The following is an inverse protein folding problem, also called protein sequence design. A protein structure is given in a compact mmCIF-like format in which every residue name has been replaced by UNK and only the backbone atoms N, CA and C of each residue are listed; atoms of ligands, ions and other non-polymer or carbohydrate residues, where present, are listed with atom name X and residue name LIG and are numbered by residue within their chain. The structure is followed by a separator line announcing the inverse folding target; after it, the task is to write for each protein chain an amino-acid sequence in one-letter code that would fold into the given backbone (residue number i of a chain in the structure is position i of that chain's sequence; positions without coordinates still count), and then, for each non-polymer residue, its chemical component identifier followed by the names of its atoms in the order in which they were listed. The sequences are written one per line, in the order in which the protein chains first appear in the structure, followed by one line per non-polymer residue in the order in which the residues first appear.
data_IF_115096899911
#
_entry.id   IF_115096899911
#
_cell.length_a   1.000
_cell.length_b   1.000
_cell.length_c   1.000
_cell.angle_alpha   90.00
_cell.angle_beta   90.00
_cell.angle_gamma   90.00
#
_symmetry.space_group_name_H-M   'P 1'
#
loop_
_entity.id
_entity.type
_entity.pdbx_description
1 polymer ?
#
# COMPACT_ATOMS: atom_id res chain seq x y z
N UNK A 1 -50.93 -47.21 33.47
CA UNK A 1 -50.80 -45.56 32.94
C UNK A 1 -49.89 -45.07 34.17
N UNK A 2 -49.24 -44.79 33.75
CA UNK A 2 -48.06 -44.31 34.23
C UNK A 2 -48.25 -42.43 34.44
N UNK A 3 -48.95 -41.47 35.20
CA UNK A 3 -49.26 -40.17 35.36
C UNK A 3 -47.74 -40.07 35.83
N UNK A 4 -47.15 -39.04 35.70
CA UNK A 4 -45.83 -38.78 35.65
C UNK A 4 -46.21 -37.59 36.31
N UNK A 5 -46.55 -37.32 37.88
CA UNK A 5 -46.95 -35.99 38.04
C UNK A 5 -45.62 -34.61 37.75
N UNK A 6 -46.13 -34.01 36.59
CA UNK A 6 -45.29 -32.55 35.77
C UNK A 6 -45.57 -31.76 37.06
N UNK A 7 -44.49 -30.91 37.67
CA UNK A 7 -44.72 -29.85 38.27
C UNK A 7 -44.65 -28.54 37.57
N UNK A 8 -45.65 -27.75 37.39
CA UNK A 8 -45.52 -26.93 36.42
C UNK A 8 -44.39 -25.64 36.33
N UNK A 9 -43.92 -25.00 37.33
CA UNK A 9 -43.39 -24.25 37.72
C UNK A 9 -41.79 -24.77 37.42
N UNK A 10 -41.96 -26.18 37.51
CA UNK A 10 -39.96 -26.79 37.42
C UNK A 10 -40.22 -26.39 35.56
N UNK A 11 -41.21 -27.02 35.04
CA UNK A 11 -41.52 -27.01 33.51
C UNK A 11 -41.11 -25.45 32.99
N UNK A 12 -42.03 -24.50 33.33
CA UNK A 12 -41.64 -23.19 32.95
C UNK A 12 -40.18 -22.62 33.35
N UNK A 13 -39.26 -23.13 34.13
CA UNK A 13 -38.11 -22.64 34.76
C UNK A 13 -37.22 -23.28 33.83
N UNK A 14 -37.32 -24.48 33.07
CA UNK A 14 -36.73 -25.18 32.31
C UNK A 14 -36.82 -24.44 30.58
N UNK A 15 -37.91 -24.46 30.49
CA UNK A 15 -38.15 -23.73 29.33
C UNK A 15 -37.23 -22.23 29.00
N UNK A 16 -37.73 -21.19 30.17
CA UNK A 16 -37.18 -19.85 30.34
C UNK A 16 -35.51 -20.52 29.70
N UNK A 17 -34.99 -21.27 30.35
CA UNK A 17 -33.35 -21.50 30.42
C UNK A 17 -33.39 -22.04 28.98
N UNK A 18 -33.98 -22.67 28.61
CA UNK A 18 -34.11 -23.31 27.42
C UNK A 18 -34.08 -22.60 26.18
N UNK A 19 -34.87 -21.55 26.53
CA UNK A 19 -35.00 -20.36 25.58
C UNK A 19 -33.80 -18.97 25.77
N UNK A 20 -33.27 -19.04 27.03
CA UNK A 20 -32.09 -18.34 27.04
C UNK A 20 -31.20 -18.82 26.42
N UNK A 21 -30.62 -20.54 26.33
CA UNK A 21 -29.45 -21.02 26.05
C UNK A 21 -29.62 -20.70 24.72
N UNK A 22 -30.76 -20.66 23.77
CA UNK A 22 -30.58 -20.35 22.14
C UNK A 22 -30.66 -18.94 21.61
N UNK A 23 -31.01 -18.21 22.69
CA UNK A 23 -31.18 -16.54 22.40
C UNK A 23 -29.09 -16.23 22.57
N UNK A 24 -28.59 -17.07 23.60
CA UNK A 24 -27.32 -16.80 24.08
C UNK A 24 -26.41 -17.45 22.53
N UNK A 25 -26.57 -18.32 21.88
CA UNK A 25 -26.01 -18.85 20.77
C UNK A 25 -26.66 -18.30 19.64
N UNK A 26 -27.63 -17.46 19.40
CA UNK A 26 -28.17 -17.33 18.75
C UNK A 26 -27.49 -15.66 18.13
N UNK A 27 -27.46 -14.79 19.33
CA UNK A 27 -26.57 -13.72 19.45
C UNK A 27 -25.08 -14.16 18.97
N UNK A 28 -24.70 -14.87 19.66
CA UNK A 28 -23.26 -14.82 19.94
C UNK A 28 -22.61 -15.20 18.33
N UNK A 29 -23.88 -15.55 17.50
CA UNK A 29 -23.18 -16.02 15.75
C UNK A 29 -23.69 -14.38 15.46
N UNK A 30 -24.66 -13.79 15.48
CA UNK A 30 -24.85 -12.93 14.78
C UNK A 30 -23.45 -11.83 15.01
N UNK A 31 -23.54 -11.52 16.21
CA UNK A 31 -22.16 -10.84 16.88
C UNK A 31 -20.82 -10.74 15.98
N UNK A 32 -20.35 -12.26 15.90
CA UNK A 32 -19.38 -12.75 15.05
C UNK A 32 -19.71 -12.45 13.48
N UNK A 33 -20.63 -12.28 13.18
CA UNK A 33 -21.00 -12.27 11.70
C UNK A 33 -20.72 -10.45 11.55
N UNK A 34 -21.37 -9.76 12.60
CA UNK A 34 -20.99 -8.55 12.77
C UNK A 34 -19.53 -8.32 12.60
N UNK A 35 -19.30 -8.83 13.48
CA UNK A 35 -17.12 -8.19 13.57
C UNK A 35 -16.72 -8.53 12.13
N UNK A 36 -17.16 -9.69 12.07
CA UNK A 36 -16.72 -10.21 10.41
C UNK A 36 -16.59 -9.01 9.14
N UNK A 37 -17.64 -8.68 9.20
CA UNK A 37 -18.44 -7.72 8.18
C UNK A 37 -17.81 -6.38 8.65
N UNK A 38 -17.39 -6.16 9.46
CA UNK A 38 -16.86 -4.89 9.80
C UNK A 38 -15.66 -4.35 9.44
N UNK A 39 -14.78 -6.05 10.22
CA UNK A 39 -13.46 -5.90 9.46
C UNK A 39 -13.06 -5.69 8.35
N UNK A 40 -14.43 -6.54 7.21
CA UNK A 40 -14.19 -6.62 5.70
C UNK A 40 -14.71 -5.37 5.08
N UNK A 41 -15.63 -4.40 5.80
CA UNK A 41 -15.60 -3.23 5.54
C UNK A 41 -14.79 -2.60 5.84
N UNK A 42 -13.65 -2.42 6.86
CA UNK A 42 -12.61 -1.41 7.00
C UNK A 42 -11.59 -1.56 6.23
N UNK A 43 -11.11 -3.53 5.97
CA UNK A 43 -10.48 -3.32 5.07
C UNK A 43 -10.46 -2.77 3.38
N UNK A 44 -11.75 -2.93 2.82
CA UNK A 44 -11.89 -2.54 2.00
C UNK A 44 -12.70 -1.18 1.91
N UNK A 45 -12.57 -0.29 3.14
CA UNK A 45 -12.16 1.24 3.29
C UNK A 45 -10.96 1.79 2.67
N UNK A 46 -10.37 1.06 3.62
CA UNK A 46 -8.71 1.43 3.81
C UNK A 46 -8.23 1.46 2.02
N UNK A 47 -8.32 0.72 1.46
CA UNK A 47 -7.81 -0.19 -0.24
C UNK A 47 -8.53 1.68 -0.80
N UNK A 48 -9.66 1.47 -0.73
CA UNK A 48 -10.51 2.81 -1.58
C UNK A 48 -10.06 4.13 -1.42
N UNK A 49 -9.74 4.50 0.12
CA UNK A 49 -9.39 5.56 0.40
C UNK A 49 -7.96 5.54 -0.11
N UNK A 50 -6.75 4.84 0.25
CA UNK A 50 -5.67 4.87 -0.57
C UNK A 50 -5.95 4.98 -2.70
N UNK A 51 -6.93 4.36 -3.02
CA UNK A 51 -6.79 4.11 -4.39
C UNK A 51 -7.51 5.97 -4.64
N UNK A 52 -8.11 6.15 -3.97
CA UNK A 52 -8.57 7.89 -4.06
C UNK A 52 -7.52 9.21 -3.88
N UNK A 53 -6.70 8.70 -3.31
CA UNK A 53 -5.86 9.45 -3.16
C UNK A 53 -4.52 9.77 -4.24
N UNK A 54 -4.03 8.35 -4.35
CA UNK A 54 -3.40 7.76 -5.57
C UNK A 54 -3.82 8.49 -7.15
N UNK A 55 -5.46 8.27 -7.08
CA UNK A 55 -5.76 9.07 -7.89
C UNK A 55 -6.16 10.43 -8.04
N UNK A 56 -5.59 11.24 -7.09
CA UNK A 56 -6.19 12.72 -6.96
C UNK A 56 -4.26 13.11 -7.25
N UNK A 57 -3.03 11.63 -6.50
CA UNK A 57 -1.67 12.33 -6.85
C UNK A 57 -1.54 12.50 -8.18
N UNK A 58 -1.97 11.55 -8.81
CA UNK A 58 -1.80 11.00 -10.44
C UNK A 58 -2.77 12.16 -11.46
N UNK A 59 -3.74 12.89 -11.05
CA UNK A 59 -4.90 13.32 -11.84
C UNK A 59 -3.73 15.25 -11.53
N UNK A 60 -3.17 15.41 -10.46
CA UNK A 60 -2.35 16.64 -10.51
C UNK A 60 -1.29 16.62 -11.27
N UNK A 61 -0.42 15.03 -11.68
CA UNK A 61 0.35 15.48 -12.18
C UNK A 61 0.16 14.89 -13.98
N UNK A 62 -1.23 14.75 -14.54
CA UNK A 62 -1.59 14.57 -15.45
C UNK A 62 -2.31 16.15 -15.90
N UNK A 63 -2.31 16.89 -15.08
CA UNK A 63 -3.21 18.42 -15.25
C UNK A 63 -1.74 19.28 -15.37
N UNK A 64 -0.37 18.76 -14.65
CA UNK A 64 0.66 19.86 -14.72
C UNK A 64 1.42 18.95 -16.32
N UNK A 65 1.41 17.71 -16.40
CA UNK A 65 2.01 17.42 -17.60
C UNK A 65 1.35 17.97 -18.86
N UNK A 66 -0.20 18.59 -18.77
CA UNK A 66 -0.82 19.43 -19.93
C UNK A 66 -0.76 20.55 -19.74
N UNK A 67 -0.25 21.45 -19.00
CA UNK A 67 0.37 23.05 -18.54
C UNK A 67 1.15 23.54 -19.37
N UNK A 68 1.21 24.34 -19.90
CA UNK A 68 2.22 25.27 -20.66
C UNK A 68 3.84 25.35 -19.49
N UNK A 69 3.81 25.14 -18.01
CA UNK A 69 4.94 24.97 -17.35
C UNK A 69 5.86 24.02 -17.52
N UNK A 70 4.74 22.89 -17.87
CA UNK A 70 5.53 21.73 -18.12
C UNK A 70 6.94 22.16 -19.63
N UNK A 71 5.59 22.51 -20.50
CA UNK A 71 6.20 23.04 -22.13
C UNK A 71 7.63 23.45 -21.68
N UNK A 72 7.41 24.50 -20.72
CA UNK A 72 8.80 25.57 -20.34
C UNK A 72 9.88 24.95 -20.13
N UNK A 73 9.67 24.23 -18.79
CA UNK A 73 10.87 23.24 -18.13
C UNK A 73 11.53 22.53 -18.86
N UNK A 74 10.40 21.53 -20.03
CA UNK A 74 11.34 20.88 -20.78
C UNK A 74 12.13 21.56 -21.59
N UNK A 75 11.88 22.46 -22.28
CA UNK A 75 11.84 23.42 -23.27
C UNK A 75 13.55 23.87 -22.79
N UNK A 76 13.50 24.29 -21.26
CA UNK A 76 14.86 24.87 -20.56
C UNK A 76 15.71 23.66 -20.69
N UNK A 77 15.41 22.91 -19.78
CA UNK A 77 16.15 21.88 -19.34
C UNK A 77 16.64 20.60 -20.43
N UNK A 78 15.66 19.62 -21.35
CA UNK A 78 15.50 18.61 -22.08
C UNK A 78 16.17 19.61 -23.66
N UNK A 79 14.84 20.54 -23.93
CA UNK A 79 14.52 20.82 -25.32
C UNK A 79 16.05 21.79 -25.58
N UNK A 80 16.90 22.50 -24.55
CA UNK A 80 17.69 23.33 -24.70
C UNK A 80 17.29 24.66 -25.58
N UNK A 81 16.28 24.96 -25.34
CA UNK A 81 15.48 26.01 -25.73
C UNK A 81 15.68 27.32 -24.93
N UNK A 82 16.34 28.44 -25.65
CA UNK A 82 16.64 29.85 -25.22
C UNK A 82 15.74 30.52 -25.79
N UNK A 83 15.15 31.71 -24.52
CA UNK A 83 14.07 32.56 -24.95
C UNK A 83 14.77 33.91 -25.16
N UNK A 84 14.01 35.16 -25.30
CA UNK A 84 14.61 36.67 -26.07
C UNK A 84 15.09 36.56 -24.75
N UNK A 85 16.72 36.88 -24.80
CA UNK A 85 17.12 37.88 -24.07
C UNK A 85 18.22 36.87 -22.92
N UNK A 86 17.78 35.53 -23.02
CA UNK A 86 19.28 34.50 -22.39
C UNK A 86 20.37 34.67 -22.73
N UNK A 87 21.42 34.45 -22.36
CA UNK A 87 22.36 34.10 -22.60
C UNK A 87 23.30 33.13 -22.46
N UNK A 88 23.40 31.74 -23.18
CA UNK A 88 23.69 30.42 -22.97
C UNK A 88 25.03 30.68 -22.41
N UNK A 89 25.39 30.52 -21.27
CA UNK A 89 26.38 30.09 -20.63
C UNK A 89 27.06 28.76 -20.81
N UNK A 90 28.14 28.65 -21.32
CA UNK A 90 28.63 26.96 -21.61
C UNK A 90 30.03 27.15 -20.36
N UNK A 91 29.87 26.49 -19.45
CA UNK A 91 31.05 26.44 -18.29
C UNK A 91 32.06 25.63 -18.93
N UNK A 92 33.32 26.66 -19.47
CA UNK A 92 34.62 26.05 -19.91
C UNK A 92 35.36 26.25 -18.48
N UNK A 93 36.83 25.07 -18.47
CA UNK A 93 37.14 24.82 -17.39
C UNK A 93 37.67 25.93 -16.94
N UNK A 94 38.66 26.31 -15.97
CA UNK A 94 39.48 27.22 -15.80
C UNK A 94 40.52 26.78 -16.17
N UNK A 95 41.30 27.47 -17.45
CA UNK A 95 42.44 27.41 -17.57
C UNK A 95 43.71 26.92 -16.65
N UNK A 96 44.13 25.74 -16.50
CA UNK A 96 45.23 25.25 -15.48
C UNK A 96 44.46 24.87 -14.48
N UNK A 97 42.99 24.88 -14.23
CA UNK A 97 42.01 23.28 -13.54
C UNK A 97 43.10 21.68 -13.74
N UNK A 98 43.33 21.17 -12.76
CA UNK A 98 43.14 19.91 -12.95
C UNK A 98 42.23 18.98 -13.43
N UNK A 99 41.83 17.97 -14.31
CA UNK A 99 41.20 17.85 -15.15
C UNK A 99 39.84 17.03 -13.91
N UNK A 100 38.70 17.14 -14.34
CA UNK A 100 37.63 16.33 -13.56
C UNK A 100 37.79 15.12 -13.58
N UNK A 101 38.08 14.95 -12.51
CA UNK A 101 38.96 13.26 -12.61
C UNK A 101 37.25 12.47 -12.27
N UNK A 102 36.39 12.21 -13.81
CA UNK A 102 34.99 11.91 -13.37
C UNK A 102 35.00 10.22 -12.77
N UNK A 103 34.18 10.53 -11.54
CA UNK A 103 34.47 9.24 -10.47
C UNK A 103 34.32 8.12 -11.36
N UNK A 104 35.12 7.46 -11.21
CA UNK A 104 35.11 6.05 -11.37
C UNK A 104 33.59 5.27 -11.37
N UNK A 105 33.14 4.93 -12.64
CA UNK A 105 31.48 4.23 -11.94
C UNK A 105 32.01 3.18 -10.96
N UNK A 106 31.32 3.18 -9.88
CA UNK A 106 31.72 2.24 -8.87
C UNK A 106 30.80 0.83 -9.65
N UNK A 107 32.11 -0.63 -9.56
CA UNK A 107 31.10 -1.49 -10.40
C UNK A 107 30.33 -1.67 -9.53
N UNK A 108 28.95 -2.11 -10.53
CA UNK A 108 27.48 -2.44 -10.25
C UNK A 108 27.97 -3.81 -9.58
N UNK A 109 27.51 -3.91 -8.45
CA UNK A 109 27.62 -5.52 -7.72
C UNK A 109 27.20 -6.71 -9.21
N UNK A 110 27.66 -7.27 -9.48
CA UNK A 110 27.03 -8.19 -10.61
C UNK A 110 25.92 -9.03 -9.42
N UNK A 111 24.39 -9.32 -9.82
CA UNK A 111 23.66 -9.70 -9.09
C UNK A 111 24.10 -11.14 -9.10
N UNK A 112 24.06 -11.85 -8.18
CA UNK A 112 24.21 -13.64 -7.50
C UNK A 112 23.20 -14.27 -8.39
N UNK A 113 23.85 -14.82 -9.12
CA UNK A 113 22.42 -15.52 -9.45
C UNK A 113 21.56 -16.41 -8.69
N UNK A 114 20.22 -16.30 -8.60
CA UNK A 114 19.75 -17.06 -7.48
C UNK A 114 20.42 -18.31 -6.98
N UNK A 115 20.71 -19.11 -7.73
CA UNK A 115 21.51 -20.97 -7.37
C UNK A 115 22.90 -20.21 -6.87
N UNK A 116 23.63 -19.50 -7.12
CA UNK A 116 24.95 -19.51 -6.40
C UNK A 116 24.52 -18.82 -5.20
N UNK A 117 23.50 -18.16 -4.79
CA UNK A 117 23.26 -17.93 -3.45
C UNK A 117 23.27 -18.71 -2.48
N UNK A 118 21.94 -19.99 -3.46
CA UNK A 118 21.70 -21.09 -2.45
C UNK A 118 23.08 -21.94 -2.19
N UNK A 119 24.27 -22.09 -3.49
CA UNK A 119 25.09 -22.96 -3.28
C UNK A 119 26.09 -22.46 -2.21
N UNK A 120 26.20 -21.12 -2.05
CA UNK A 120 26.98 -20.44 -1.16
C UNK A 120 26.31 -20.64 -0.06
N UNK A 121 25.07 -20.59 0.45
CA UNK A 121 24.78 -20.78 1.92
C UNK A 121 25.03 -22.65 2.61
N UNK A 122 25.11 -23.41 1.42
CA UNK A 122 25.37 -24.66 1.73
C UNK A 122 26.97 -25.15 1.50
N UNK A 123 27.61 -24.58 1.02
CA UNK A 123 28.83 -25.02 1.06
C UNK A 123 29.56 -24.03 1.28
N UNK A 124 29.73 -22.97 1.96
CA UNK A 124 30.68 -21.78 1.95
C UNK A 124 30.77 -22.15 3.48
N UNK A 125 31.81 -22.34 3.70
CA UNK A 125 32.31 -21.94 5.38
C UNK A 125 33.54 -21.91 5.69
#
# INVERSE_FOLDING_TARGET
MTSIPINIRRFVVFLGIFILILTVIEFNARLEELNRLNEQRDEVRAVATQAEQTKMALNTQVAYAGSTAAVEEWARTEGHYIMEGDQPVVPIGKPGSEPVIAPTPIPTATPMENWEVWMKLFFDE
#
